data_IF_118755616270
#
_entry.id   IF_118755616270
#
_cell.length_a   1.000
_cell.length_b   1.000
_cell.length_c   1.000
_cell.angle_alpha   90.00
_cell.angle_beta   90.00
_cell.angle_gamma   90.00
#
_symmetry.space_group_name_H-M   'P 1'
#
loop_
_entity.id
_entity.type
_entity.pdbx_description
1 polymer ?
#
# COMPACT_ATOMS: atom_id res chain seq x y z
N UNK A 1 37.63 -27.92 24.92
CA UNK A 1 35.96 -26.94 25.71
C UNK A 1 36.39 -25.75 25.23
N UNK A 2 37.23 -25.00 25.03
CA UNK A 2 37.12 -23.12 24.30
C UNK A 2 36.97 -23.39 23.03
N UNK A 3 36.94 -24.53 22.06
CA UNK A 3 36.57 -25.09 20.54
C UNK A 3 35.16 -25.08 20.56
N UNK A 4 34.67 -25.93 21.77
CA UNK A 4 32.74 -26.24 21.23
C UNK A 4 32.31 -24.34 21.72
N UNK A 5 32.62 -23.82 22.32
CA UNK A 5 32.22 -22.27 22.76
C UNK A 5 32.04 -21.47 21.80
N UNK A 6 33.37 -21.78 20.53
CA UNK A 6 34.13 -20.93 20.03
C UNK A 6 32.78 -20.91 18.64
N UNK A 7 32.39 -22.12 18.08
CA UNK A 7 32.22 -22.86 17.14
C UNK A 7 30.16 -22.25 17.79
N UNK A 8 29.70 -22.06 18.73
CA UNK A 8 28.57 -22.29 19.62
C UNK A 8 28.04 -20.53 19.39
N UNK A 9 29.34 -19.59 19.64
CA UNK A 9 29.38 -18.64 19.34
C UNK A 9 29.28 -18.02 17.56
N UNK A 10 29.73 -18.52 16.99
CA UNK A 10 29.69 -18.05 15.63
C UNK A 10 28.05 -18.49 14.88
N UNK A 11 27.76 -19.51 15.12
CA UNK A 11 26.15 -20.25 15.20
C UNK A 11 25.24 -19.51 15.42
N UNK A 12 25.44 -18.69 16.85
CA UNK A 12 24.59 -17.64 16.85
C UNK A 12 24.68 -16.44 16.50
N UNK A 13 25.55 -16.14 16.39
CA UNK A 13 25.75 -14.50 15.37
C UNK A 13 25.31 -15.06 13.96
N UNK A 14 25.33 -15.87 13.11
CA UNK A 14 25.06 -15.99 12.13
C UNK A 14 23.63 -16.33 12.43
N UNK A 15 22.45 -17.08 13.40
CA UNK A 15 21.04 -17.07 13.28
C UNK A 15 20.62 -15.54 13.45
N UNK A 16 21.09 -14.93 14.34
CA UNK A 16 20.84 -13.54 14.29
C UNK A 16 20.99 -12.62 13.16
N UNK A 17 22.16 -12.52 12.65
CA UNK A 17 22.36 -12.04 11.07
C UNK A 17 20.96 -12.29 9.99
N UNK A 18 20.82 -13.47 9.85
CA UNK A 18 19.90 -14.02 9.29
C UNK A 18 18.78 -13.80 9.29
N UNK A 19 17.80 -13.49 10.83
CA UNK A 19 16.83 -12.99 10.90
C UNK A 19 16.29 -11.69 11.34
N UNK A 20 18.11 -10.63 11.08
CA UNK A 20 17.84 -9.41 10.65
C UNK A 20 17.54 -8.95 8.67
N UNK A 21 18.52 -9.94 8.02
CA UNK A 21 17.69 -9.95 6.61
C UNK A 21 16.64 -10.15 6.05
N UNK A 22 15.63 -11.10 6.74
CA UNK A 22 14.46 -11.46 6.83
C UNK A 22 13.41 -10.41 6.94
N UNK A 23 13.45 -9.39 8.12
CA UNK A 23 12.87 -8.28 8.27
C UNK A 23 13.29 -7.25 7.31
N UNK A 24 14.53 -7.34 6.75
CA UNK A 24 14.94 -5.70 6.01
C UNK A 24 13.89 -6.35 4.38
N UNK A 25 13.62 -7.22 4.16
CA UNK A 25 12.74 -8.04 2.61
C UNK A 25 11.35 -7.84 2.81
N UNK A 26 10.65 -7.98 3.92
CA UNK A 26 9.48 -7.26 4.23
C UNK A 26 8.81 -5.83 3.70
N UNK A 27 8.16 -5.77 2.63
CA UNK A 27 7.77 -4.64 1.85
C UNK A 27 7.27 -4.01 3.21
N UNK A 28 7.65 -2.50 2.78
CA UNK A 28 6.92 -1.22 3.90
C UNK A 28 5.75 -1.17 3.92
N UNK A 29 4.89 -1.29 4.98
CA UNK A 29 3.53 -1.24 5.12
C UNK A 29 3.00 0.26 4.36
N UNK A 30 2.07 0.75 3.75
CA UNK A 30 1.45 2.14 3.70
C UNK A 30 1.35 3.02 4.39
N UNK A 31 2.39 4.15 4.58
CA UNK A 31 2.21 5.27 5.94
C UNK A 31 1.34 5.91 4.89
N UNK A 32 0.71 6.66 6.54
CA UNK A 32 -0.22 8.26 6.71
C UNK A 32 -1.59 7.69 6.42
N UNK A 33 -2.11 8.38 6.68
CA UNK A 33 -4.25 8.41 6.71
C UNK A 33 -4.20 8.31 5.33
N UNK A 34 -5.20 7.60 5.40
CA UNK A 34 -6.04 6.69 3.70
C UNK A 34 -6.56 8.21 3.40
N UNK A 35 -6.48 8.21 1.83
CA UNK A 35 -6.46 9.20 1.10
C UNK A 35 -7.59 8.53 0.08
N UNK A 36 -8.88 8.84 0.33
CA UNK A 36 -9.92 8.42 -0.76
C UNK A 36 -10.56 9.27 -1.58
N UNK A 37 -10.40 8.06 -3.33
CA UNK A 37 -10.82 9.10 -4.17
C UNK A 37 -11.92 7.98 -4.74
N UNK A 38 -13.03 9.19 -5.00
CA UNK A 38 -13.89 8.54 -6.00
C UNK A 38 -14.14 8.35 -7.26
N UNK A 39 -14.64 6.78 -7.83
CA UNK A 39 -14.27 6.63 -9.19
C UNK A 39 -15.73 6.17 -9.53
N UNK A 40 -16.38 6.09 -10.88
CA UNK A 40 -17.67 5.68 -11.01
C UNK A 40 -17.58 5.22 -12.81
N UNK A 41 -18.63 4.57 -13.41
CA UNK A 41 -19.02 3.92 -14.18
C UNK A 41 -18.91 4.15 -15.84
N UNK A 42 -17.11 4.46 -15.72
CA UNK A 42 -16.41 4.67 -17.51
C UNK A 42 -15.42 4.15 -17.04
N UNK A 43 -15.45 3.94 -18.44
CA UNK A 43 -13.89 2.98 -19.07
C UNK A 43 -12.85 3.39 -18.73
N UNK A 44 -12.90 4.86 -18.73
CA UNK A 44 -11.12 5.93 -18.82
C UNK A 44 -11.09 5.95 -17.33
N UNK A 45 -11.88 5.41 -16.53
CA UNK A 45 -11.71 5.26 -14.82
C UNK A 45 -10.61 3.78 -14.25
N UNK A 46 -10.83 2.94 -15.32
CA UNK A 46 -10.61 1.09 -14.98
C UNK A 46 -9.24 1.53 -14.71
N UNK A 47 -8.20 2.45 -15.43
CA UNK A 47 -6.97 2.01 -14.51
C UNK A 47 -6.91 2.17 -13.30
N UNK A 48 -7.64 2.78 -12.30
CA UNK A 48 -7.68 2.59 -11.08
C UNK A 48 -7.93 1.65 -10.62
N UNK A 49 -8.91 0.55 -11.04
CA UNK A 49 -8.92 -0.68 -10.47
C UNK A 49 -7.93 -1.80 -10.91
N UNK A 50 -7.28 -1.02 -11.67
CA UNK A 50 -5.57 -2.09 -12.31
C UNK A 50 -5.00 -1.49 -11.04
N UNK A 51 -4.70 -0.06 -10.58
CA UNK A 51 -3.80 -0.39 -10.04
C UNK A 51 -4.10 -0.73 -8.62
N UNK A 52 -5.38 -0.59 -8.00
CA UNK A 52 -5.71 -1.33 -6.66
C UNK A 52 -5.09 -2.88 -6.85
N UNK A 53 -5.80 -3.36 -8.01
CA UNK A 53 -5.08 -5.26 -8.54
C UNK A 53 -4.13 -5.23 -8.26
N UNK A 54 -3.19 -4.78 -8.89
CA UNK A 54 -1.83 -4.76 -8.91
C UNK A 54 -0.91 -4.09 -8.04
N UNK A 55 -1.54 -3.65 -6.93
CA UNK A 55 -1.19 -2.93 -5.38
C UNK A 55 -0.31 -2.11 -5.95
N UNK A 56 -0.64 -1.02 -6.87
CA UNK A 56 0.88 -0.15 -7.34
C UNK A 56 1.08 1.29 -5.62
N UNK A 57 -0.52 1.52 -5.43
CA UNK A 57 -0.36 2.38 -4.44
C UNK A 57 0.53 1.82 -3.10
N UNK A 58 0.34 0.82 -2.81
CA UNK A 58 0.80 0.10 -1.67
C UNK A 58 2.33 -0.10 -1.92
N UNK A 59 2.54 -0.75 -2.93
CA UNK A 59 4.63 -0.62 -3.59
C UNK A 59 5.31 0.93 -3.89
N UNK A 60 4.57 1.63 -3.78
CA UNK A 60 4.85 3.01 -4.02
C UNK A 60 4.14 3.40 -2.20
N UNK A 61 4.03 3.13 -1.53
CA UNK A 61 4.38 3.66 -0.28
C UNK A 61 3.25 4.46 0.14
N UNK A 62 1.93 4.53 -1.06
CA UNK A 62 1.22 5.35 -0.41
C UNK A 62 -0.22 4.71 -0.34
N UNK A 63 -1.26 5.36 1.01
CA UNK A 63 -2.03 4.34 1.53
C UNK A 63 -3.66 5.30 0.62
N UNK A 64 -3.84 4.26 -0.13
CA UNK A 64 -5.19 5.48 -1.66
C UNK A 64 -6.28 3.97 -0.96
N UNK A 65 -7.48 4.54 -1.21
CA UNK A 65 -9.15 3.73 -1.24
C UNK A 65 -9.71 4.69 -1.89
N UNK A 66 -9.87 3.35 -2.99
CA UNK A 66 -10.95 3.80 -3.92
C UNK A 66 -12.39 3.56 -3.78
N UNK A 67 -13.07 4.39 -3.93
CA UNK A 67 -14.56 4.21 -3.76
C UNK A 67 -15.55 4.31 -4.86
N UNK A 68 -16.11 3.43 -4.87
CA UNK A 68 -17.27 3.12 -5.96
C UNK A 68 -18.24 4.02 -5.90
N UNK A 69 -18.67 4.96 -7.11
CA UNK A 69 -20.58 5.48 -7.07
C UNK A 69 -20.82 5.07 -8.38
N UNK A 70 -22.09 4.75 -8.13
CA UNK A 70 -23.10 4.02 -9.17
C UNK A 70 -23.08 5.16 -10.35
N UNK A 71 -23.61 6.66 -9.77
CA UNK A 71 -23.08 7.70 -10.21
C UNK A 71 -22.14 8.96 -10.35
N UNK A 72 -21.92 9.21 -11.76
CA UNK A 72 -21.00 10.59 -11.84
C UNK A 72 -21.35 11.89 -10.96
N UNK A 73 -22.25 11.83 -11.35
CA UNK A 73 -22.70 13.85 -10.21
C UNK A 73 -22.43 12.82 -8.71
N UNK A 74 -22.87 11.75 -8.12
CA UNK A 74 -23.10 11.38 -7.16
C UNK A 74 -21.26 12.02 -6.59
N UNK A 75 -20.34 11.36 -7.34
CA UNK A 75 -19.01 11.28 -6.87
C UNK A 75 -18.50 12.61 -6.82
N UNK A 76 -18.90 13.49 -7.61
CA UNK A 76 -18.92 15.16 -7.70
C UNK A 76 -19.24 15.40 -6.54
N UNK A 77 -20.61 15.59 -6.32
CA UNK A 77 -20.90 16.12 -5.22
C UNK A 77 -20.21 15.78 -3.61
N UNK A 78 -20.49 14.14 -3.94
CA UNK A 78 -19.19 13.73 -2.64
C UNK A 78 -18.36 14.34 -2.16
N UNK A 79 -17.51 14.52 -3.43
CA UNK A 79 -16.13 15.50 -3.56
C UNK A 79 -16.06 16.64 -2.67
N UNK A 80 -17.06 17.41 -3.76
CA UNK A 80 -17.86 19.08 -3.25
C UNK A 80 -17.70 19.29 -1.80
N UNK A 81 -18.53 18.39 -1.21
CA UNK A 81 -18.90 18.00 0.43
C UNK A 81 -17.96 17.86 1.18
N UNK A 82 -16.83 17.63 0.39
CA UNK A 82 -15.61 17.37 1.25
C UNK A 82 -15.47 16.04 2.31
N UNK A 83 -16.47 15.16 1.74
CA UNK A 83 -16.66 13.96 2.28
C UNK A 83 -15.57 12.66 1.59
N UNK A 84 -14.53 12.96 0.33
CA UNK A 84 -13.56 11.79 -0.14
C UNK A 84 -12.40 12.86 -0.72
N UNK A 85 -11.35 12.65 -0.53
CA UNK A 85 -10.20 13.76 -0.80
C UNK A 85 -10.03 13.73 -2.58
N UNK A 86 -10.73 13.51 -3.41
CA UNK A 86 -10.74 13.50 -4.70
C UNK A 86 -11.32 12.63 -5.45
N UNK A 87 -11.71 12.91 -6.67
CA UNK A 87 -12.66 11.85 -7.56
C UNK A 87 -11.66 12.31 -8.96
N UNK A 88 -12.38 11.42 -9.53
CA UNK A 88 -12.33 11.34 -11.50
C UNK A 88 -13.57 12.25 -11.85
N UNK A 89 -12.97 12.97 -12.73
CA UNK A 89 -13.37 13.83 -13.49
C UNK A 89 -13.65 13.80 -15.04
N UNK A 90 -14.16 14.06 -16.24
CA UNK A 90 -14.10 14.83 -17.14
C UNK A 90 -13.92 16.33 -17.34
N UNK A 91 -13.32 17.21 -17.73
CA UNK A 91 -13.09 18.15 -18.40
C UNK A 91 -14.91 18.49 -19.60
#
# INVERSE_FOLDING_TARGET
>A
MFKKLKVFAVSLMALVLAISLSTLSSPAAPKGDPITLGYSNWAGWWPWAIAVDQKMFEKNGVNVQMKWFDGYVQSMETFAAGKIDGNSQTL
#
